data_IF_061911598069
#
_entry.id   IF_061911598069
#
_cell.length_a   1.000
_cell.length_b   1.000
_cell.length_c   1.000
_cell.angle_alpha   90.00
_cell.angle_beta   90.00
_cell.angle_gamma   90.00
#
_symmetry.space_group_name_H-M   'P 1'
#
loop_
_entity.id
_entity.type
_entity.pdbx_description
1 polymer ?
#
# COMPACT_ATOMS: atom_id res chain seq x y z
N UNK A 1 13.37 -6.79 28.65
CA UNK A 1 12.28 -5.68 28.74
C UNK A 1 11.14 -6.06 27.13
N UNK A 2 10.47 -6.74 27.19
CA UNK A 2 9.51 -6.64 26.16
C UNK A 2 8.36 -5.41 25.85
N UNK A 3 8.87 -4.43 24.80
CA UNK A 3 8.14 -3.77 24.13
C UNK A 3 6.71 -4.61 24.03
N UNK A 4 5.94 -3.56 24.26
CA UNK A 4 4.50 -4.48 23.49
C UNK A 4 4.41 -3.85 22.33
N UNK A 5 4.62 -4.62 21.67
CA UNK A 5 4.62 -4.34 19.75
C UNK A 5 3.19 -3.73 19.98
N UNK A 6 2.01 -4.44 20.44
CA UNK A 6 0.50 -3.80 19.86
C UNK A 6 0.18 -2.93 20.23
N UNK A 7 0.50 -1.88 20.80
CA UNK A 7 -0.01 -0.39 21.65
C UNK A 7 0.84 0.44 20.64
N UNK A 8 2.16 0.19 20.84
CA UNK A 8 3.10 1.61 19.88
C UNK A 8 3.01 1.44 18.46
N UNK A 9 2.57 -0.01 18.02
CA UNK A 9 2.24 0.49 16.53
C UNK A 9 0.99 0.79 15.70
N UNK A 10 0.04 1.06 16.43
CA UNK A 10 -1.02 1.80 16.49
C UNK A 10 -0.66 3.21 16.50
N UNK A 11 -0.30 3.63 17.78
CA UNK A 11 -0.01 5.06 17.72
C UNK A 11 0.99 5.43 16.96
N UNK A 12 1.87 4.85 15.78
CA UNK A 12 2.75 5.08 15.56
C UNK A 12 2.00 5.25 13.73
N UNK A 13 1.31 4.39 13.80
CA UNK A 13 0.67 4.37 12.40
C UNK A 13 0.12 5.83 12.73
N UNK A 14 -1.09 6.04 13.14
CA UNK A 14 -2.02 7.95 13.19
C UNK A 14 -0.28 8.41 13.37
N UNK A 15 0.25 8.26 14.12
CA UNK A 15 1.21 9.68 13.33
C UNK A 15 1.97 9.36 12.53
N UNK A 16 2.40 8.43 11.52
CA UNK A 16 2.57 8.78 10.18
C UNK A 16 1.80 9.07 9.50
N UNK A 17 0.26 8.60 9.44
CA UNK A 17 -0.75 8.79 8.96
C UNK A 17 -0.96 10.78 8.72
N UNK A 18 -1.20 11.10 10.01
CA UNK A 18 -1.37 12.66 10.45
C UNK A 18 -0.24 13.53 9.95
N UNK A 19 1.14 12.76 10.20
CA UNK A 19 2.45 13.91 9.31
C UNK A 19 2.42 13.91 8.15
N UNK A 20 1.79 13.11 7.32
CA UNK A 20 1.79 13.12 5.58
C UNK A 20 3.24 12.65 5.43
N UNK A 21 3.72 11.53 6.20
CA UNK A 21 4.78 10.82 6.01
C UNK A 21 4.74 9.86 4.95
N UNK A 22 3.57 9.29 4.68
CA UNK A 22 3.28 8.45 3.75
C UNK A 22 3.44 8.65 2.67
N UNK A 23 4.17 9.52 2.37
CA UNK A 23 4.66 10.20 0.91
C UNK A 23 6.21 10.04 0.32
N UNK A 24 6.93 9.60 1.46
CA UNK A 24 8.26 9.09 1.45
C UNK A 24 8.74 7.48 1.67
N UNK A 25 9.25 6.91 0.25
CA UNK A 25 8.68 5.53 -0.25
C UNK A 25 9.41 4.18 0.83
N UNK A 26 9.69 4.85 1.68
CA UNK A 26 10.46 3.95 2.58
C UNK A 26 9.24 3.36 4.32
N UNK A 27 8.26 4.25 4.33
CA UNK A 27 7.63 4.34 5.69
C UNK A 27 6.22 3.34 5.29
N UNK A 28 6.27 3.25 3.46
CA UNK A 28 4.94 2.08 3.08
C UNK A 28 5.38 0.96 3.36
N UNK A 29 6.37 0.57 2.94
CA UNK A 29 7.10 -0.97 2.67
C UNK A 29 6.93 -1.29 4.13
N UNK A 30 7.62 -0.42 5.52
CA UNK A 30 7.64 -0.56 6.79
C UNK A 30 6.49 -1.33 7.43
N UNK A 31 4.79 -0.69 7.01
CA UNK A 31 3.45 -0.79 7.71
C UNK A 31 3.42 -2.14 6.70
N UNK A 32 3.12 -2.57 5.63
CA UNK A 32 3.22 -3.38 4.93
C UNK A 32 4.28 -4.70 5.56
N UNK A 33 5.29 -4.50 5.91
CA UNK A 33 6.20 -6.00 6.39
C UNK A 33 5.77 -6.17 7.44
N UNK A 34 5.22 -5.34 8.58
CA UNK A 34 4.45 -5.85 9.84
C UNK A 34 3.44 -6.85 9.19
N UNK A 35 2.37 -7.07 8.50
CA UNK A 35 0.89 -7.86 8.20
C UNK A 35 0.36 -7.68 9.04
N UNK A 36 0.15 -6.55 10.01
CA UNK A 36 -0.69 -6.35 10.53
C UNK A 36 -1.69 -5.49 9.75
N UNK A 37 -3.14 -5.81 10.33
CA UNK A 37 -4.51 -5.60 9.52
C UNK A 37 -4.55 -4.23 9.52
N UNK A 38 -4.45 -3.67 10.99
CA UNK A 38 -4.81 -2.08 11.03
C UNK A 38 -3.35 -1.22 10.19
N UNK A 39 -2.00 -1.57 10.52
CA UNK A 39 -1.38 -1.25 9.38
C UNK A 39 -1.69 -1.13 7.84
N UNK A 40 -1.89 -2.00 7.33
CA UNK A 40 -2.35 -2.66 5.69
C UNK A 40 -3.80 -1.53 5.73
N UNK A 41 -4.52 -1.28 6.54
CA UNK A 41 -5.64 -0.53 6.58
C UNK A 41 -5.30 1.20 6.06
N UNK A 42 -3.92 1.24 6.90
CA UNK A 42 -3.81 2.91 6.34
C UNK A 42 -3.18 3.14 5.01
N UNK A 43 -2.82 2.16 4.62
CA UNK A 43 -2.50 1.58 3.28
C UNK A 43 -3.58 1.93 2.45
N UNK A 44 -4.58 0.60 2.71
CA UNK A 44 -5.69 1.06 2.00
C UNK A 44 -6.05 1.89 2.01
N UNK A 45 -6.06 2.89 2.40
CA UNK A 45 -6.98 4.44 2.62
C UNK A 45 -6.09 5.15 2.12
N UNK A 46 -4.73 5.44 1.35
CA UNK A 46 -3.78 5.81 0.73
C UNK A 46 -4.38 5.44 -0.63
N UNK A 47 -4.59 4.35 -1.27
CA UNK A 47 -5.35 4.07 -2.51
C UNK A 47 -6.29 4.91 -2.76
N UNK A 48 -7.07 5.36 -2.32
CA UNK A 48 -8.66 6.43 -2.48
C UNK A 48 -7.63 7.72 -2.16
N UNK A 49 -6.36 8.05 -2.55
CA UNK A 49 -6.01 9.68 -2.37
C UNK A 49 -5.11 9.83 -3.90
N UNK A 50 -5.64 10.90 -4.47
CA UNK A 50 -5.00 10.83 -5.65
C UNK A 50 -3.64 12.30 -5.59
N UNK A 51 -3.08 12.55 -5.07
CA UNK A 51 -2.07 13.02 -4.16
C UNK A 51 -0.67 12.55 -4.88
N UNK A 52 -0.19 13.71 -6.20
CA UNK A 52 0.73 12.73 -6.89
C UNK A 52 1.73 13.39 -6.25
N UNK A 53 2.25 12.88 -4.82
CA UNK A 53 3.22 13.56 -4.31
C UNK A 53 5.17 11.84 -4.30
N UNK A 54 4.63 10.89 -4.80
CA UNK A 54 5.45 9.82 -5.46
C UNK A 54 6.46 9.92 -5.77
N UNK A 55 7.50 9.38 -6.13
CA UNK A 55 8.45 9.36 -7.30
C UNK A 55 8.07 8.33 -8.07
N UNK A 56 8.26 8.47 -9.64
CA UNK A 56 8.36 7.77 -10.74
C UNK A 56 8.92 6.38 -10.20
N UNK A 57 8.14 5.28 -10.80
CA UNK A 57 9.36 4.09 -10.76
C UNK A 57 10.60 3.97 -12.28
N UNK A 58 9.89 5.15 -13.40
CA UNK A 58 11.11 5.39 -13.99
C UNK A 58 12.47 6.13 -13.68
N UNK A 59 13.90 5.67 -13.13
CA UNK A 59 15.00 6.36 -12.41
C UNK A 59 14.89 7.70 -13.37
N UNK A 60 14.81 7.69 -14.39
CA UNK A 60 15.09 8.58 -15.68
C UNK A 60 14.01 10.03 -15.33
N UNK A 61 13.06 9.74 -14.80
CA UNK A 61 11.93 10.28 -14.54
C UNK A 61 11.73 11.10 -12.90
N UNK A 62 12.12 12.62 -13.44
CA UNK A 62 11.67 13.11 -11.93
C UNK A 62 10.29 13.51 -11.70
N UNK A 63 9.15 12.82 -12.27
CA UNK A 63 8.30 13.33 -12.47
C UNK A 63 7.28 13.11 -10.80
N UNK A 64 6.51 13.44 -10.48
CA UNK A 64 5.65 12.93 -9.57
C UNK A 64 4.12 12.28 -9.68
N UNK A 65 4.10 11.04 -9.38
CA UNK A 65 3.09 10.29 -9.56
C UNK A 65 1.77 9.98 -8.65
N UNK A 66 0.42 9.52 -8.66
CA UNK A 66 -0.48 8.78 -7.67
C UNK A 66 0.46 8.01 -7.13
N UNK A 67 0.59 8.39 -5.70
CA UNK A 67 1.18 7.45 -4.77
C UNK A 67 0.21 6.07 -4.54
N UNK A 68 -1.07 5.88 -4.96
CA UNK A 68 -1.52 5.19 -4.94
C UNK A 68 -1.27 4.00 -5.68
N UNK A 69 -0.53 4.20 -7.00
CA UNK A 69 0.20 3.23 -8.18
C UNK A 69 1.32 2.70 -7.20
N UNK A 70 2.05 2.95 -6.24
CA UNK A 70 2.99 2.42 -5.52
C UNK A 70 2.73 1.57 -4.38
N UNK A 71 1.78 1.81 -3.94
CA UNK A 71 0.63 1.28 -2.80
C UNK A 71 0.01 0.01 -3.21
N UNK A 72 -0.15 -0.12 -4.62
CA UNK A 72 -0.60 -1.26 -4.96
C UNK A 72 0.11 -2.33 -5.51
N UNK A 73 1.23 -2.00 -5.43
CA UNK A 73 2.74 -3.19 -5.52
C UNK A 73 2.94 -3.60 -4.43
N UNK A 74 2.87 -2.53 -3.37
CA UNK A 74 3.20 -3.17 -1.91
C UNK A 74 1.81 -3.89 -1.41
N UNK A 75 0.69 -3.88 -1.47
CA UNK A 75 -0.28 -4.46 -0.80
C UNK A 75 -0.74 -5.50 -1.83
N UNK A 76 -0.74 -5.63 -2.80
CA UNK A 76 -1.10 -6.83 -4.00
C UNK A 76 -0.59 -8.08 -3.02
N UNK A 77 0.76 -8.31 -2.92
CA UNK A 77 1.16 -9.96 -2.26
C UNK A 77 0.89 -9.91 -1.20
N UNK A 78 0.02 -9.09 -0.91
CA UNK A 78 -0.24 -9.10 1.10
C UNK A 78 -1.22 -9.23 1.53
N UNK A 79 -2.37 -9.00 0.37
CA UNK A 79 -3.80 -8.94 0.85
C UNK A 79 -4.64 -10.45 0.08
N UNK A 80 -4.98 -11.49 0.64
CA UNK A 80 -5.34 -12.39 -0.36
C UNK A 80 -6.31 -12.26 -1.46
N UNK A 81 -6.54 -12.91 -2.25
CA UNK A 81 -7.11 -12.47 -3.66
C UNK A 81 -7.69 -11.35 -4.03
N UNK A 82 -6.39 -10.70 -3.62
CA UNK A 82 -6.00 -9.06 -4.57
C UNK A 82 -6.44 -9.20 -6.23
N UNK A 83 -7.44 -8.28 -6.72
CA UNK A 83 -7.56 -8.59 -8.33
C UNK A 83 -6.99 -8.49 -8.79
N UNK A 84 -5.64 -7.87 -8.69
CA UNK A 84 -4.42 -8.06 -10.26
C UNK A 84 -3.25 -8.81 -9.47
N UNK A 85 -2.74 -9.77 -9.88
CA UNK A 85 -1.75 -10.47 -9.44
C UNK A 85 -0.12 -9.53 -10.16
N UNK A 86 0.66 -9.77 -9.33
CA UNK A 86 2.02 -9.31 -9.57
C UNK A 86 2.59 -10.30 -10.21
N UNK A 87 3.85 -9.72 -10.73
CA UNK A 87 5.29 -10.13 -11.55
C UNK A 87 5.87 -11.39 -10.98
N UNK A 88 6.04 -11.88 -10.84
CA UNK A 88 7.04 -12.97 -9.56
C UNK A 88 8.85 -12.19 -9.69
N UNK A 89 8.93 -12.21 -11.56
CA UNK A 89 10.51 -11.82 -11.43
C UNK A 89 10.47 -10.08 -11.09
N UNK A 90 9.83 -9.33 -11.26
CA UNK A 90 9.76 -8.12 -10.44
C UNK A 90 9.10 -7.64 -9.49
N UNK A 91 8.10 -8.42 -9.23
CA UNK A 91 7.84 -7.65 -8.17
C UNK A 91 6.07 -6.38 -8.01
N UNK A 92 6.43 -5.99 -9.41
CA UNK A 92 5.51 -5.06 -10.17
C UNK A 92 4.19 -5.56 -10.31
N UNK A 93 3.08 -4.86 -10.58
CA UNK A 93 1.67 -5.37 -11.24
C UNK A 93 1.58 -5.41 -12.24
N UNK A 94 1.48 -7.07 -12.88
CA UNK A 94 0.77 -8.11 -13.37
C UNK A 94 -0.07 -6.82 -14.70
N UNK A 95 0.59 -5.82 -14.96
CA UNK A 95 -0.57 -5.19 -16.36
C UNK A 95 0.25 -4.17 -16.90
N UNK A 96 -0.02 -3.45 -17.96
CA UNK A 96 0.29 -2.68 -18.67
C UNK A 96 -0.43 -1.49 -18.55
N UNK A 97 -1.64 -1.68 -18.23
CA UNK A 97 -2.57 -0.34 -17.78
C UNK A 97 -2.78 0.07 -15.87
N UNK A 98 -2.08 0.65 -16.02
CA UNK A 98 -2.17 0.91 -14.34
C UNK A 98 -2.82 1.67 -13.74
N UNK A 99 -3.67 2.34 -14.74
CA UNK A 99 -4.91 3.25 -14.85
C UNK A 99 -6.32 2.61 -14.16
N UNK A 100 -6.07 1.16 -15.22
CA UNK A 100 -7.29 0.21 -15.50
C UNK A 100 -7.19 -0.54 -14.09
N UNK A 101 -5.75 -0.73 -13.51
CA UNK A 101 -5.63 -1.84 -12.78
C UNK A 101 -6.03 -0.54 -11.39
N UNK A 102 -5.89 0.38 -10.84
CA UNK A 102 -6.05 1.28 -9.94
C UNK A 102 -7.83 1.73 -10.09
N UNK A 103 -8.33 1.82 -10.90
CA UNK A 103 -9.57 1.77 -11.15
C UNK A 103 -10.17 0.19 -10.66
N UNK A 104 -9.75 -0.92 -11.06
CA UNK A 104 -10.19 -2.28 -10.64
C UNK A 104 -9.55 -2.67 -9.11
N UNK A 105 -8.97 -2.45 -8.46
CA UNK A 105 -8.55 -2.39 -7.17
C UNK A 105 -8.91 -1.76 -6.03
N UNK A 106 -9.26 -0.18 -6.70
CA UNK A 106 -10.67 0.25 -5.74
C UNK A 106 -11.88 -0.04 -5.50
N UNK A 107 -12.40 -0.48 -6.42
CA UNK A 107 -13.49 -1.12 -6.90
C UNK A 107 -13.76 -2.45 -6.09
N UNK A 108 -12.91 -2.89 -5.96
CA UNK A 108 -12.32 -4.00 -5.15
C UNK A 108 -12.05 -4.35 -3.24
N UNK A 109 -11.29 -2.76 -3.21
CA UNK A 109 -11.21 -2.63 -2.21
C UNK A 109 -12.32 -2.03 -1.40
N UNK A 110 -13.32 -0.71 -1.88
CA UNK A 110 -14.31 -0.77 -1.98
C UNK A 110 -15.44 -1.95 -1.11
N UNK A 111 -15.33 -2.99 -2.14
CA UNK A 111 -16.40 -4.46 -1.84
C UNK A 111 -15.87 -5.28 -0.80
N UNK A 112 -14.61 -5.12 -0.93
CA UNK A 112 -14.70 -6.05 0.72
C UNK A 112 -13.69 -5.47 1.29
N UNK A 113 -13.31 -4.04 1.89
CA UNK A 113 -12.41 -3.65 2.83
C UNK A 113 -12.78 -4.10 4.17
N UNK A 114 -14.21 -4.16 4.69
CA UNK A 114 -14.54 -4.78 5.71
C UNK A 114 -13.99 -6.31 6.24
N UNK A 115 -13.51 -7.23 5.08
CA UNK A 115 -13.32 -8.42 5.29
C UNK A 115 -12.64 -8.86 5.23
N UNK A 116 -11.77 -8.33 3.75
CA UNK A 116 -10.23 -8.54 3.04
C UNK A 116 -9.17 -9.10 4.12
N UNK A 117 -8.34 -10.26 3.90
CA UNK A 117 -7.47 -10.85 4.67
C UNK A 117 -5.81 -10.42 4.36
N UNK A 118 -5.22 -10.13 5.37
CA UNK A 118 -3.75 -10.07 4.95
C UNK A 118 -3.27 -11.69 5.35
N UNK A 119 -2.29 -11.62 4.37
CA UNK A 119 -1.42 -13.23 4.59
C UNK A 119 -0.51 -12.85 5.19
N UNK A 120 -0.61 -13.78 6.33
CA UNK A 120 1.01 -13.87 7.32
C UNK A 120 1.66 -14.62 6.55
N UNK A 121 3.17 -14.03 6.94
CA UNK A 121 4.34 -14.57 6.62
C UNK A 121 4.44 -16.01 7.48
#
# INVERSE_FOLDING_TARGET
MLFDLDVDTEYDVKVFSNCGVLTDEGSDIFLAFTRQKAAVDVLVEQVFNDKQNCSSPDPDSNQKITCAYRILEIIAPIIQNFPIPVDEATGDLDTDDYEAALQQSREWLEANRADYVVING
#
